data_IF_878010520536
#
_entry.id   IF_878010520536
#
_cell.length_a   1.000
_cell.length_b   1.000
_cell.length_c   1.000
_cell.angle_alpha   90.00
_cell.angle_beta   90.00
_cell.angle_gamma   90.00
#
_symmetry.space_group_name_H-M   'P 1'
#
loop_
_entity.id
_entity.type
_entity.pdbx_description
1 polymer ?
#
# COMPACT_ATOMS: atom_id res chain seq x y z
N UNK A 1 -20.15 27.76 -27.31
CA UNK A 1 -20.45 26.44 -26.62
C UNK A 1 -20.01 25.48 -26.42
N UNK A 2 -18.44 25.17 -27.61
CA UNK A 2 -17.42 24.13 -27.90
C UNK A 2 -16.42 24.23 -26.43
N UNK A 3 -16.12 25.36 -26.14
CA UNK A 3 -14.97 25.81 -24.76
C UNK A 3 -15.43 25.16 -23.37
N UNK A 4 -16.51 25.31 -23.30
CA UNK A 4 -17.09 24.92 -21.64
C UNK A 4 -17.06 23.07 -21.76
N UNK A 5 -17.70 22.58 -22.95
CA UNK A 5 -17.65 21.00 -23.05
C UNK A 5 -16.22 20.66 -22.65
N UNK A 6 -15.33 21.22 -23.67
CA UNK A 6 -13.60 20.56 -23.54
C UNK A 6 -13.03 20.34 -22.43
N UNK A 7 -13.40 21.93 -21.80
CA UNK A 7 -13.16 21.50 -19.91
C UNK A 7 -13.36 20.89 -19.14
N UNK A 8 -14.64 20.66 -19.12
CA UNK A 8 -15.07 19.41 -18.45
C UNK A 8 -15.08 18.21 -18.94
N UNK A 9 -14.83 17.80 -20.26
CA UNK A 9 -13.92 16.67 -20.72
C UNK A 9 -12.73 16.17 -19.85
N UNK A 10 -11.69 17.42 -19.96
CA UNK A 10 -10.46 17.27 -19.47
C UNK A 10 -10.37 17.10 -17.64
N UNK A 11 -11.20 18.21 -17.14
CA UNK A 11 -11.42 17.90 -15.72
C UNK A 11 -12.01 16.25 -15.61
N UNK A 12 -13.30 15.76 -16.27
CA UNK A 12 -13.37 14.20 -16.28
C UNK A 12 -12.37 13.12 -16.18
N UNK A 13 -11.37 13.61 -17.22
CA UNK A 13 -10.25 12.62 -17.69
C UNK A 13 -8.93 13.12 -16.25
N UNK A 14 -9.00 13.89 -15.59
CA UNK A 14 -7.83 14.45 -14.86
C UNK A 14 -8.67 13.51 -13.11
N UNK A 15 -9.83 13.75 -12.93
CA UNK A 15 -10.20 12.94 -11.96
C UNK A 15 -9.86 11.54 -12.09
N UNK A 16 -10.53 10.80 -13.00
CA UNK A 16 -10.59 9.51 -13.46
C UNK A 16 -9.29 9.53 -13.11
N UNK A 17 -8.16 9.86 -13.52
CA UNK A 17 -6.16 9.31 -13.35
C UNK A 17 -5.94 9.27 -12.18
N UNK A 18 -6.49 10.21 -11.39
CA UNK A 18 -6.51 10.49 -9.69
C UNK A 18 -7.14 9.83 -9.05
N UNK A 19 -8.71 8.84 -9.59
CA UNK A 19 -8.95 7.83 -8.62
C UNK A 19 -8.49 7.04 -8.89
N UNK A 20 -7.93 6.71 -9.98
CA UNK A 20 -6.66 5.29 -10.39
C UNK A 20 -5.89 5.22 -9.69
N UNK A 21 -4.82 6.35 -9.20
CA UNK A 21 -3.88 6.52 -8.70
C UNK A 21 -4.22 6.43 -6.97
N UNK A 22 -5.19 6.91 -6.26
CA UNK A 22 -5.62 6.83 -5.21
C UNK A 22 -6.39 5.51 -4.60
N UNK A 23 -6.67 5.04 -5.46
CA UNK A 23 -7.43 3.37 -5.57
C UNK A 23 -5.47 2.62 -5.31
N UNK A 24 -4.65 2.66 -6.07
CA UNK A 24 -3.43 2.18 -6.29
C UNK A 24 -2.43 2.76 -5.24
N UNK A 25 -2.92 4.20 -4.49
CA UNK A 25 -1.69 4.83 -3.19
C UNK A 25 -2.68 4.11 -1.96
N UNK A 26 -4.23 4.50 -2.24
CA UNK A 26 -4.57 4.01 -0.69
C UNK A 26 -4.90 2.62 -0.55
N UNK A 27 -4.82 1.36 -1.78
CA UNK A 27 -5.00 0.02 -1.48
C UNK A 27 -3.01 -0.27 -1.78
N UNK A 28 -2.15 0.12 -0.50
CA UNK A 28 -1.67 -0.91 -0.70
C UNK A 28 -2.36 -2.30 -0.20
N UNK A 29 -2.80 -3.13 -1.76
CA UNK A 29 -3.75 -4.05 -1.39
C UNK A 29 -3.63 -5.06 -0.25
N UNK A 30 -4.10 -4.88 0.46
CA UNK A 30 -3.93 -5.94 1.61
C UNK A 30 -3.52 -6.91 1.21
N UNK A 31 -2.02 -7.39 1.03
CA UNK A 31 -1.62 -8.74 0.90
C UNK A 31 -1.66 -9.32 2.26
N UNK A 32 -3.25 -9.77 1.99
CA UNK A 32 -3.83 -10.63 2.85
C UNK A 32 -2.73 -11.92 3.43
N UNK A 33 -1.87 -12.11 4.59
CA UNK A 33 -0.99 -12.86 4.88
C UNK A 33 -1.65 -14.12 5.85
N UNK A 34 -1.67 -14.86 6.03
CA UNK A 34 -1.87 -15.69 7.43
C UNK A 34 0.11 -15.82 7.83
N UNK A 35 1.15 -15.97 7.04
CA UNK A 35 2.69 -16.21 7.57
C UNK A 35 3.33 -14.81 6.94
N UNK A 36 4.12 -14.51 7.59
CA UNK A 36 5.14 -13.65 6.78
C UNK A 36 5.94 -13.88 5.34
N UNK A 37 5.96 -15.42 4.84
CA UNK A 37 6.14 -15.84 3.49
C UNK A 37 4.91 -15.79 2.50
N UNK A 38 3.77 -15.10 3.36
CA UNK A 38 3.46 -14.91 2.21
C UNK A 38 3.29 -13.21 1.59
N UNK A 39 4.00 -12.67 2.47
CA UNK A 39 4.16 -11.58 2.17
C UNK A 39 5.90 -11.36 0.84
N UNK A 40 6.10 -10.18 0.11
CA UNK A 40 6.84 -9.67 -0.69
C UNK A 40 8.01 -9.42 0.56
N UNK A 41 9.48 -10.11 0.32
CA UNK A 41 10.04 -10.03 1.74
C UNK A 41 11.19 -8.30 0.91
N UNK A 42 10.68 -7.65 -0.43
CA UNK A 42 11.44 -6.30 -0.98
C UNK A 42 10.14 -5.25 -0.92
N UNK A 43 9.24 -5.30 -0.05
CA UNK A 43 7.78 -4.52 0.63
C UNK A 43 8.71 -3.12 1.30
N UNK A 44 9.51 -3.66 2.73
CA UNK A 44 10.21 -2.77 3.35
C UNK A 44 11.72 -2.05 3.14
N UNK A 45 11.84 -1.34 3.19
CA UNK A 45 13.42 -0.20 3.24
C UNK A 45 13.81 -0.73 4.74
N UNK A 46 15.05 -0.98 4.22
CA UNK A 46 16.29 -1.48 5.30
C UNK A 46 16.02 -0.04 6.37
N UNK A 47 15.63 -0.43 7.69
CA UNK A 47 16.39 -1.78 8.50
C UNK A 47 14.45 -2.10 9.17
N UNK A 48 13.81 -2.17 7.91
CA UNK A 48 12.31 -2.66 8.68
C UNK A 48 12.56 -3.96 7.87
N UNK A 49 12.23 -5.55 8.67
CA UNK A 49 11.46 -6.48 7.93
C UNK A 49 10.25 -6.26 7.67
N UNK A 50 9.09 -7.34 6.45
CA UNK A 50 8.35 -7.58 6.14
C UNK A 50 7.82 -8.49 7.37
N UNK A 51 6.22 -8.35 7.88
CA UNK A 51 5.95 -9.52 9.02
C UNK A 51 4.35 -9.42 8.74
N UNK A 52 3.69 -10.39 8.91
CA UNK A 52 2.47 -10.82 8.65
C UNK A 52 1.87 -10.38 10.25
N UNK A 53 0.55 -9.10 10.11
CA UNK A 53 0.55 -8.96 11.70
C UNK A 53 -1.16 -8.59 11.12
N UNK A 54 -1.99 -8.99 11.97
CA UNK A 54 -3.41 -8.86 11.41
C UNK A 54 -4.22 -9.37 10.28
N UNK A 55 -2.86 -10.18 9.89
CA UNK A 55 -3.79 -10.93 8.02
C UNK A 55 -3.10 -9.30 7.28
N UNK A 56 -2.20 -9.01 7.62
CA UNK A 56 -1.81 -7.95 6.81
C UNK A 56 -0.43 -7.58 6.49
N UNK A 57 0.22 -7.77 5.50
CA UNK A 57 1.72 -7.20 5.52
C UNK A 57 2.15 -5.95 5.84
N UNK A 58 3.04 -5.91 6.85
CA UNK A 58 3.42 -4.50 7.28
C UNK A 58 4.60 -4.77 7.87
N UNK A 59 5.61 -3.45 7.94
CA UNK A 59 6.61 -3.45 7.97
C UNK A 59 7.18 -2.91 9.25
N UNK A 60 7.64 -4.03 9.99
CA UNK A 60 8.31 -4.43 11.18
C UNK A 60 9.54 -3.80 11.77
N UNK A 61 10.09 -2.88 12.77
CA UNK A 61 11.10 -2.91 12.98
C UNK A 61 12.56 -4.42 13.71
N UNK A 62 13.64 -3.89 13.16
CA UNK A 62 14.55 -5.13 13.87
C UNK A 62 14.33 -5.14 15.09
N UNK A 63 14.24 -3.78 15.99
CA UNK A 63 14.64 -3.98 17.67
C UNK A 63 13.14 -4.86 18.17
N UNK A 64 11.90 -4.92 17.71
CA UNK A 64 11.08 -5.47 18.05
C UNK A 64 11.24 -7.05 18.01
N UNK A 65 11.42 -7.54 17.22
CA UNK A 65 12.31 -9.03 17.23
C UNK A 65 12.73 -9.67 18.37
N UNK A 66 13.38 -8.91 19.48
CA UNK A 66 14.27 -9.15 20.41
C UNK A 66 13.39 -9.41 21.45
N UNK A 67 12.01 -8.88 21.32
CA UNK A 67 10.86 -8.45 22.73
C UNK A 67 9.92 -9.61 22.62
N UNK A 68 10.10 -10.93 21.51
CA UNK A 68 9.33 -11.61 21.43
C UNK A 68 9.96 -12.94 21.60
N UNK A 69 11.34 -13.66 21.65
CA UNK A 69 11.63 -14.69 21.94
C UNK A 69 12.24 -15.05 23.69
N UNK A 70 11.66 -13.84 23.95
CA UNK A 70 11.83 -13.91 26.23
C UNK A 70 10.31 -14.55 26.74
N UNK A 71 9.72 -15.30 26.36
CA UNK A 71 9.42 -16.27 27.41
C UNK A 71 8.96 -17.57 26.86
#
# INVERSE_FOLDING_TARGET
MTGIVKFIYIMIIFNSILLVSSHRASHPGYFRCKQDTDCINRMCMPPKIVRCANNICTCAKVTSLLHHFTI
#
